data_IF_100926558507
#
_entry.id   IF_100926558507
#
_cell.length_a   1.000
_cell.length_b   1.000
_cell.length_c   1.000
_cell.angle_alpha   90.00
_cell.angle_beta   90.00
_cell.angle_gamma   90.00
#
_symmetry.space_group_name_H-M   'P 1'
#
loop_
_entity.id
_entity.type
_entity.pdbx_description
1 polymer ?
#
# COMPACT_ATOMS: atom_id res chain seq x y z
N UNK A 1 -20.99 30.25 -32.23
CA UNK A 1 -19.71 30.19 -32.31
C UNK A 1 -19.02 28.97 -31.05
N UNK A 2 -18.42 27.76 -31.47
CA UNK A 2 -17.89 26.49 -30.90
C UNK A 2 -17.37 27.56 -29.30
N UNK A 3 -17.42 27.11 -28.02
CA UNK A 3 -16.89 27.29 -27.13
C UNK A 3 -15.46 27.29 -27.11
N UNK A 4 -14.59 27.97 -27.39
CA UNK A 4 -12.78 27.93 -26.98
C UNK A 4 -12.50 27.47 -25.68
N UNK A 5 -11.66 26.13 -25.43
CA UNK A 5 -11.21 25.79 -24.94
C UNK A 5 -10.01 25.59 -24.69
N UNK A 6 -9.25 26.23 -23.29
CA UNK A 6 -7.63 26.24 -23.07
C UNK A 6 -7.43 24.69 -22.50
N UNK A 7 -6.08 24.14 -22.39
CA UNK A 7 -5.80 23.66 -21.67
C UNK A 7 -4.62 23.48 -21.41
N UNK A 8 -3.83 23.69 -20.37
CA UNK A 8 -2.59 24.48 -19.92
C UNK A 8 -2.21 23.50 -18.71
N UNK A 9 -0.87 23.26 -19.83
CA UNK A 9 0.33 22.05 -19.22
C UNK A 9 -0.11 20.83 -19.39
N UNK A 10 0.60 20.63 -21.25
CA UNK A 10 0.28 19.13 -21.83
C UNK A 10 1.31 18.35 -21.58
N UNK A 11 1.31 18.32 -20.48
CA UNK A 11 1.89 16.53 -20.04
C UNK A 11 1.48 15.08 -20.51
N UNK A 12 1.84 14.15 -20.08
CA UNK A 12 0.84 12.93 -20.41
C UNK A 12 -0.67 13.32 -20.39
N UNK A 13 -0.96 13.72 -19.26
CA UNK A 13 -2.57 14.16 -18.87
C UNK A 13 -3.30 14.99 -19.55
N UNK A 14 -2.65 16.60 -19.83
CA UNK A 14 -2.86 17.41 -20.31
C UNK A 14 -3.03 17.00 -21.86
N UNK A 15 -2.05 16.34 -22.77
CA UNK A 15 -2.20 16.17 -23.80
C UNK A 15 -3.20 15.10 -24.46
N UNK A 16 -3.52 13.76 -23.24
CA UNK A 16 -4.44 13.39 -23.55
C UNK A 16 -6.05 13.79 -23.41
N UNK A 17 -6.13 15.05 -22.67
CA UNK A 17 -7.21 15.89 -22.70
C UNK A 17 -7.25 16.54 -23.82
N UNK A 18 -6.13 17.11 -24.09
CA UNK A 18 -6.07 18.24 -25.64
C UNK A 18 -6.45 17.52 -26.78
N UNK A 19 -5.61 15.84 -27.09
CA UNK A 19 -5.90 15.68 -28.23
C UNK A 19 -7.53 15.01 -28.07
N UNK A 20 -8.16 14.26 -27.11
CA UNK A 20 -9.63 14.24 -27.00
C UNK A 20 -10.64 14.70 -27.14
N UNK A 21 -10.13 16.21 -27.08
CA UNK A 21 -11.18 17.72 -27.24
C UNK A 21 -10.83 17.63 -28.67
N UNK A 22 -10.05 17.75 -29.57
CA UNK A 22 -9.82 17.88 -30.44
C UNK A 22 -10.24 16.85 -31.20
N UNK A 23 -9.97 15.44 -30.65
CA UNK A 23 -11.02 14.51 -31.97
C UNK A 23 -12.73 14.67 -31.87
N UNK A 24 -13.16 15.22 -30.59
CA UNK A 24 -14.55 15.61 -30.57
C UNK A 24 -15.12 16.69 -31.06
N UNK A 25 -14.14 17.70 -32.29
CA UNK A 25 -14.17 18.44 -33.02
C UNK A 25 -14.51 19.91 -32.17
N UNK A 26 -13.82 20.02 -30.89
CA UNK A 26 -13.95 21.32 -29.58
C UNK A 26 -12.85 22.08 -30.56
N UNK A 27 -13.09 23.16 -30.33
CA UNK A 27 -12.34 24.63 -30.22
C UNK A 27 -11.48 24.77 -29.14
N UNK A 28 -10.06 23.90 -29.01
CA UNK A 28 -9.04 23.44 -28.27
C UNK A 28 -8.00 24.59 -28.68
N UNK A 29 -7.30 25.22 -27.29
CA UNK A 29 -6.08 25.92 -27.53
C UNK A 29 -5.17 24.79 -26.52
N UNK A 30 -4.05 24.90 -26.93
CA UNK A 30 -2.89 23.83 -25.91
C UNK A 30 -2.14 24.83 -25.76
N UNK A 31 -1.52 25.44 -24.04
CA UNK A 31 -0.76 25.70 -23.98
C UNK A 31 0.92 24.54 -23.09
N UNK A 32 1.53 24.88 -23.69
CA UNK A 32 2.93 24.17 -23.31
C UNK A 32 4.13 24.86 -22.98
N UNK A 33 5.06 24.80 -21.90
CA UNK A 33 6.45 24.88 -21.74
C UNK A 33 7.50 24.27 -22.92
N UNK A 34 7.29 23.67 -23.96
CA UNK A 34 7.95 22.57 -24.83
C UNK A 34 7.36 22.51 -25.86
N UNK A 35 7.62 22.28 -27.32
CA UNK A 35 7.54 22.26 -28.49
C UNK A 35 7.01 20.50 -28.63
N UNK A 36 5.18 20.09 -29.03
CA UNK A 36 5.18 18.95 -29.10
C UNK A 36 5.40 18.53 -30.48
N UNK A 37 6.36 17.63 -30.60
CA UNK A 37 6.34 16.98 -32.06
C UNK A 37 4.57 16.36 -32.65
N UNK A 38 4.80 17.10 -33.96
CA UNK A 38 3.19 16.52 -34.73
C UNK A 38 2.12 17.55 -34.47
N UNK A 39 2.26 18.22 -33.35
CA UNK A 39 0.91 19.37 -33.26
C UNK A 39 1.02 20.90 -34.13
N UNK A 40 0.18 21.23 -34.96
CA UNK A 40 0.49 22.75 -34.95
C UNK A 40 0.32 23.78 -34.54
N UNK A 41 1.14 24.78 -34.69
CA UNK A 41 1.75 26.06 -33.89
C UNK A 41 0.05 26.67 -34.35
N UNK A 42 -0.87 26.75 -34.90
CA UNK A 42 -2.01 27.47 -34.87
C UNK A 42 -2.75 26.95 -33.57
N UNK A 43 -2.81 25.76 -33.07
CA UNK A 43 -3.30 25.47 -31.75
C UNK A 43 -2.85 25.17 -30.77
N UNK A 44 -0.70 25.45 -30.45
CA UNK A 44 -0.60 25.52 -29.87
C UNK A 44 0.14 26.72 -28.91
N UNK A 45 0.37 27.01 -28.13
CA UNK A 45 1.07 28.33 -27.82
C UNK A 45 2.51 27.67 -26.69
N UNK A 46 3.15 27.72 -27.05
CA UNK A 46 4.57 27.90 -26.54
C UNK A 46 5.09 29.07 -25.59
N UNK A 47 5.33 28.99 -24.05
CA UNK A 47 5.36 29.45 -23.37
C UNK A 47 5.81 29.29 -21.74
N UNK A 48 5.72 30.60 -20.82
CA UNK A 48 5.73 30.57 -19.70
C UNK A 48 4.36 29.83 -19.19
N UNK A 49 4.13 28.88 -18.72
CA UNK A 49 2.91 29.01 -18.17
C UNK A 49 2.04 29.77 -17.30
N UNK A 50 3.09 30.36 -16.46
CA UNK A 50 2.81 31.19 -15.27
C UNK A 50 2.72 32.70 -15.81
N UNK A 51 2.65 33.47 -17.40
CA UNK A 51 3.03 34.18 -17.89
C UNK A 51 1.53 34.69 -18.48
N UNK A 52 1.26 35.99 -17.88
CA UNK A 52 -0.15 36.76 -18.56
C UNK A 52 -0.16 36.32 -20.11
N UNK A 53 1.68 37.56 -20.34
CA UNK A 53 1.44 37.41 -21.78
C UNK A 53 1.28 35.81 -22.60
N UNK A 54 1.54 34.99 -22.38
CA UNK A 54 1.74 33.09 -22.76
C UNK A 54 0.52 32.97 -22.49
N UNK A 55 -0.98 33.52 -21.69
CA UNK A 55 -2.58 32.79 -21.44
C UNK A 55 -3.04 34.42 -22.30
N UNK A 56 -2.15 35.20 -22.63
CA UNK A 56 -3.23 36.60 -23.69
C UNK A 56 -2.89 35.72 -24.72
N UNK A 57 -1.51 35.66 -25.48
CA UNK A 57 -1.50 34.90 -26.73
C UNK A 57 -2.58 33.43 -26.96
N UNK A 58 -2.96 32.44 -25.63
CA UNK A 58 -3.93 32.04 -25.95
C UNK A 58 -5.07 31.99 -25.99
N UNK A 59 -5.43 33.58 -26.27
CA UNK A 59 -7.00 33.96 -26.30
C UNK A 59 -7.71 33.86 -24.93
N UNK A 60 -7.07 34.07 -23.95
CA UNK A 60 -7.67 33.73 -22.55
C UNK A 60 -8.74 34.92 -22.20
N UNK A 61 -8.73 36.06 -22.49
CA UNK A 61 -9.75 36.66 -22.43
C UNK A 61 -11.17 36.65 -23.23
N UNK A 62 -11.31 35.36 -24.36
CA UNK A 62 -12.39 34.99 -25.13
C UNK A 62 -12.68 33.42 -25.03
N UNK A 63 -11.78 33.33 -24.09
CA UNK A 63 -12.16 31.61 -23.63
C UNK A 63 -13.29 31.47 -22.75
N UNK A 64 -13.50 30.04 -23.04
CA UNK A 64 -15.36 29.64 -22.33
C UNK A 64 -14.55 29.04 -20.75
N UNK A 65 -13.54 28.09 -21.10
CA UNK A 65 -12.71 27.13 -20.16
C UNK A 65 -11.52 26.82 -20.13
N UNK A 66 -11.11 26.88 -19.16
CA UNK A 66 -9.46 26.72 -18.67
C UNK A 66 -9.45 25.72 -18.27
N UNK A 67 -8.70 24.54 -18.84
CA UNK A 67 -8.55 23.18 -18.08
C UNK A 67 -6.56 23.37 -17.48
N UNK A 68 -6.30 23.64 -16.08
CA UNK A 68 -4.99 23.19 -15.84
C UNK A 68 -4.40 21.63 -15.91
N UNK A 69 -3.75 21.06 -16.01
CA UNK A 69 -3.45 19.76 -16.44
C UNK A 69 -1.97 20.05 -15.90
N UNK A 70 -0.95 20.33 -14.78
CA UNK A 70 0.10 20.21 -14.76
C UNK A 70 0.09 19.28 -13.46
N UNK A 71 1.37 18.83 -12.90
CA UNK A 71 1.48 17.82 -11.99
C UNK A 71 1.67 18.85 -10.71
N UNK A 72 1.90 20.37 -10.75
CA UNK A 72 2.18 21.06 -9.81
C UNK A 72 1.04 21.74 -9.38
N UNK A 73 0.43 21.62 -8.11
CA UNK A 73 -0.62 21.86 -7.32
C UNK A 73 -0.32 23.49 -7.65
N UNK A 74 1.20 23.85 -6.78
CA UNK A 74 1.32 25.01 -6.66
C UNK A 74 1.34 25.95 -8.14
N UNK A 75 1.74 25.54 -9.13
CA UNK A 75 1.57 26.12 -10.37
C UNK A 75 0.51 26.03 -11.29
N UNK A 76 -0.37 25.19 -10.92
CA UNK A 76 -1.82 25.56 -11.24
C UNK A 76 -2.50 26.41 -10.33
N UNK A 77 -2.27 26.47 -8.85
CA UNK A 77 -2.98 28.21 -7.99
C UNK A 77 -2.35 29.44 -8.86
N UNK A 78 -1.18 29.78 -8.91
CA UNK A 78 -0.60 30.44 -9.48
C UNK A 78 -0.84 31.08 -10.80
N UNK A 79 -1.39 29.45 -11.98
CA UNK A 79 -2.17 29.86 -13.72
C UNK A 79 -3.62 30.38 -13.20
N UNK A 80 -4.50 29.93 -12.14
CA UNK A 80 -5.35 30.32 -12.14
C UNK A 80 -5.96 31.32 -11.03
N UNK A 81 -4.78 32.05 -10.95
CA UNK A 81 -4.78 33.51 -9.69
C UNK A 81 -4.90 34.39 -11.30
N UNK A 82 -3.99 33.86 -11.95
CA UNK A 82 -3.51 34.88 -13.18
C UNK A 82 -5.06 35.00 -14.73
N UNK A 83 -5.44 33.32 -14.37
CA UNK A 83 -6.62 33.59 -15.34
C UNK A 83 -7.82 34.30 -15.19
N UNK A 84 -7.82 34.39 -13.38
CA UNK A 84 -9.00 35.15 -12.74
C UNK A 84 -8.89 36.75 -13.16
N UNK A 85 -7.32 36.35 -13.29
CA UNK A 85 -7.35 38.51 -13.58
C UNK A 85 -7.45 38.79 -14.99
N UNK A 86 -7.03 38.21 -15.26
CA UNK A 86 -7.13 38.36 -17.32
C UNK A 86 -8.51 38.13 -17.49
N UNK A 87 -9.34 36.86 -16.85
CA UNK A 87 -10.97 36.59 -17.19
C UNK A 87 -11.66 36.12 -16.09
N UNK A 88 -12.21 37.24 -15.57
CA UNK A 88 -12.82 36.43 -14.49
C UNK A 88 -13.82 35.67 -14.28
N UNK A 89 -14.61 35.81 -15.52
CA UNK A 89 -15.91 34.93 -15.39
C UNK A 89 -15.48 33.77 -16.16
N UNK A 90 -13.80 33.04 -16.18
CA UNK A 90 -13.66 31.53 -17.02
C UNK A 90 -13.86 30.52 -16.18
N UNK A 91 -14.80 29.76 -16.95
CA UNK A 91 -14.87 28.27 -15.85
C UNK A 91 -13.44 27.80 -15.85
N UNK A 92 -12.93 27.12 -15.00
CA UNK A 92 -11.98 26.83 -14.84
C UNK A 92 -12.20 25.20 -13.90
N UNK A 93 -11.22 24.36 -14.29
CA UNK A 93 -11.00 23.16 -14.68
C UNK A 93 -9.52 22.73 -13.90
N UNK A 94 -9.75 22.40 -12.79
CA UNK A 94 -8.58 22.58 -12.60
C UNK A 94 -7.59 21.01 -11.17
N UNK A 95 -6.83 20.41 -11.85
CA UNK A 95 -6.25 19.20 -11.56
C UNK A 95 -5.63 19.72 -10.48
N UNK A 96 -5.96 19.07 -9.26
CA UNK A 96 -5.16 19.17 -7.58
C UNK A 96 -4.88 17.93 -7.45
N UNK A 97 -3.81 17.44 -6.51
CA UNK A 97 -4.03 16.30 -5.78
C UNK A 97 -4.31 16.53 -4.22
N UNK A 98 -3.85 17.68 -3.74
CA UNK A 98 -4.88 18.13 -2.16
C UNK A 98 -6.30 17.75 -2.57
N UNK A 99 -7.34 17.06 -2.16
CA UNK A 99 -8.54 16.93 -2.36
C UNK A 99 -9.14 18.18 -1.02
N UNK A 100 -8.70 18.19 -0.37
CA UNK A 100 -8.80 19.34 1.08
C UNK A 100 -8.62 20.83 0.29
N UNK A 101 -8.01 21.06 -0.46
CA UNK A 101 -7.63 22.06 -0.83
C UNK A 101 -8.82 22.38 -1.71
N UNK A 102 -8.64 21.90 -3.02
CA UNK A 102 -9.57 21.45 -4.47
C UNK A 102 -10.82 21.86 -3.54
N UNK A 103 -11.64 20.77 -2.65
CA UNK A 103 -13.11 21.56 -1.94
C UNK A 103 -13.36 22.72 -1.37
N UNK A 104 -12.37 23.40 -1.04
CA UNK A 104 -12.41 24.67 -0.59
C UNK A 104 -12.35 25.44 -1.67
N UNK A 105 -11.34 25.14 -2.69
CA UNK A 105 -11.70 26.05 -3.88
C UNK A 105 -12.76 25.96 -4.77
N UNK A 106 -13.50 25.13 -5.03
CA UNK A 106 -14.70 24.78 -5.56
C UNK A 106 -16.13 25.70 -4.40
N UNK A 107 -15.99 25.64 -3.35
CA UNK A 107 -16.80 26.26 -2.69
C UNK A 107 -16.70 27.71 -2.69
N UNK A 108 -15.84 27.88 -2.79
CA UNK A 108 -15.71 29.78 -2.31
C UNK A 108 -15.00 30.60 -4.05
N UNK A 109 -14.73 29.65 -5.15
CA UNK A 109 -14.28 30.45 -6.23
C UNK A 109 -15.92 29.62 -7.30
N UNK A 110 -16.31 31.03 -7.58
CA UNK A 110 -17.08 30.58 -9.19
C UNK A 110 -16.63 29.95 -10.05
N UNK A 111 -17.56 29.03 -10.62
CA UNK A 111 -17.16 28.10 -11.67
C UNK A 111 -15.66 27.73 -11.81
N UNK A 112 -15.68 27.44 -10.77
CA UNK A 112 -14.42 26.10 -10.32
C UNK A 112 -15.02 24.56 -10.57
N UNK A 113 -14.10 24.14 -10.98
CA UNK A 113 -14.01 22.62 -10.56
C UNK A 113 -12.37 21.57 -10.34
N UNK A 114 -12.56 21.25 -9.05
CA UNK A 114 -11.30 20.39 -8.76
C UNK A 114 -11.26 19.26 -9.07
N UNK A 115 -10.37 18.41 -9.72
CA UNK A 115 -10.36 17.23 -9.82
C UNK A 115 -9.22 16.24 -9.64
N UNK A 116 -9.01 15.59 -8.36
CA UNK A 116 -8.20 14.61 -7.82
C UNK A 116 -8.26 13.17 -8.85
N UNK A 117 -7.11 13.16 -9.43
CA UNK A 117 -6.27 11.73 -10.22
C UNK A 117 -6.56 10.56 -9.04
N UNK A 118 -5.78 10.90 -8.20
CA UNK A 118 -5.52 9.95 -6.98
C UNK A 118 -7.24 8.99 -6.68
N UNK A 119 -8.33 10.66 -6.32
CA UNK A 119 -9.36 10.31 -5.63
C UNK A 119 -10.09 9.60 -6.39
N UNK A 120 -10.20 9.73 -8.28
CA UNK A 120 -10.52 8.97 -8.86
C UNK A 120 -10.16 7.71 -9.41
N UNK A 121 -9.16 7.43 -9.36
CA UNK A 121 -8.56 6.37 -9.79
C UNK A 121 -8.50 4.88 -8.40
N UNK A 122 -8.20 6.01 -6.81
CA UNK A 122 -7.67 4.78 -6.11
C UNK A 122 -9.35 4.09 -5.85
N UNK A 123 -10.34 4.60 -5.61
CA UNK A 123 -11.65 3.51 -5.46
C UNK A 123 -11.28 1.90 -6.32
N UNK A 124 -11.36 2.55 -8.26
CA UNK A 124 -10.96 1.44 -9.47
C UNK A 124 -10.05 0.28 -8.14
N UNK A 125 -8.67 0.94 -7.99
CA UNK A 125 -7.74 0.35 -8.03
C UNK A 125 -7.98 -0.99 -6.72
N UNK A 126 -8.06 -0.72 -5.58
CA UNK A 126 -8.53 -0.93 -4.73
C UNK A 126 -9.84 -2.07 -4.58
N UNK A 127 -11.16 -1.75 -5.35
CA UNK A 127 -11.95 -2.67 -5.86
C UNK A 127 -11.21 -3.96 -6.80
N UNK A 128 -10.51 -3.25 -8.00
CA UNK A 128 -9.50 -4.16 -8.47
C UNK A 128 -9.00 -5.17 -7.50
N UNK A 129 -8.38 -4.50 -6.59
CA UNK A 129 -7.36 -5.33 -5.56
C UNK A 129 -7.91 -6.50 -4.86
N UNK A 130 -9.61 -6.20 -4.61
CA UNK A 130 -10.43 -7.01 -3.72
C UNK A 130 -11.33 -7.56 -4.80
N UNK A 131 -10.51 -8.40 -6.16
CA UNK A 131 -11.26 -9.18 -6.77
C UNK A 131 -12.16 -8.72 -8.04
N UNK A 132 -12.87 -8.07 -7.35
CA UNK A 132 -14.37 -7.07 -8.25
C UNK A 132 -14.02 -6.31 -9.80
N UNK A 133 -14.88 -6.40 -10.72
CA UNK A 133 -14.52 -6.16 -12.14
C UNK A 133 -15.36 -5.18 -11.50
N UNK A 134 -14.92 -4.00 -11.30
CA UNK A 134 -15.43 -2.49 -11.10
C UNK A 134 -14.94 -2.02 -12.45
N UNK A 135 -15.88 -1.31 -13.15
CA UNK A 135 -16.01 -0.76 -14.25
C UNK A 135 -15.94 0.99 -13.92
N UNK A 136 -16.64 0.91 -12.48
CA UNK A 136 -16.46 2.96 -12.40
C UNK A 136 -17.18 2.74 -10.37
N UNK A 137 -17.05 3.41 -10.16
CA UNK A 137 -18.23 4.72 -8.90
C UNK A 137 -19.04 5.43 -9.24
N UNK A 138 -20.15 5.22 -8.03
CA UNK A 138 -21.22 6.42 -8.25
C UNK A 138 -21.11 6.45 -6.68
N UNK A 139 -21.00 7.94 -6.50
CA UNK A 139 -21.44 8.00 -5.16
C UNK A 139 -22.39 9.20 -4.56
N UNK A 140 -23.28 8.56 -4.10
CA UNK A 140 -24.77 8.56 -3.76
C UNK A 140 -24.39 9.02 -2.05
N UNK A 141 -25.23 10.48 -1.38
CA UNK A 141 -25.22 10.56 -0.07
C UNK A 141 -24.28 9.85 0.92
N UNK A 142 -23.39 10.65 0.49
CA UNK A 142 -21.71 9.79 1.11
C UNK A 142 -21.98 8.42 1.07
N UNK A 143 -22.59 7.25 0.77
CA UNK A 143 -22.15 6.16 0.08
C UNK A 143 -21.52 5.98 -1.25
N UNK A 144 -20.60 5.11 -1.68
CA UNK A 144 -19.46 5.09 -2.74
C UNK A 144 -20.16 3.75 -3.41
N UNK A 145 -20.69 3.47 -3.97
CA UNK A 145 -21.40 2.45 -5.01
C UNK A 145 -20.57 1.81 -5.48
N UNK A 146 -20.11 0.61 -6.04
CA UNK A 146 -18.95 0.14 -7.15
C UNK A 146 -20.15 -0.36 -8.61
N UNK A 147 -19.75 0.28 -9.41
CA UNK A 147 -20.17 0.05 -10.85
C UNK A 147 -19.99 -1.31 -11.32
N UNK A 148 -20.63 -2.45 -11.13
CA UNK A 148 -20.38 -3.34 -12.09
C UNK A 148 -21.13 -3.96 -13.49
N UNK A 149 -20.09 -4.74 -14.37
CA UNK A 149 -20.77 -5.28 -15.39
C UNK A 149 -20.69 -6.79 -15.49
N UNK A 150 -21.88 -7.48 -14.97
CA UNK A 150 -22.20 -8.65 -15.37
C UNK A 150 -22.78 -9.37 -16.54
N UNK A 151 -22.17 -10.14 -17.04
CA UNK A 151 -23.34 -11.33 -18.63
C UNK A 151 -23.27 -12.41 -17.40
N UNK A 152 -24.53 -12.81 -17.78
CA UNK A 152 -25.27 -13.92 -17.55
C UNK A 152 -25.28 -15.32 -18.38
N UNK A 153 -24.24 -16.04 -17.54
CA UNK A 153 -24.25 -17.25 -18.27
C UNK A 153 -24.76 -18.59 -17.31
N UNK A 154 -24.86 -19.64 -18.10
CA UNK A 154 -25.60 -21.19 -17.42
C UNK A 154 -24.91 -21.37 -16.11
N UNK A 155 -24.16 -21.18 -15.39
CA UNK A 155 -23.31 -21.55 -14.56
C UNK A 155 -23.52 -20.21 -13.21
N UNK A 156 -23.78 -18.95 -13.68
CA UNK A 156 -24.04 -17.75 -13.11
C UNK A 156 -24.51 -18.03 -12.12
N UNK A 157 -24.86 -17.77 -10.68
CA UNK A 157 -26.10 -18.01 -9.34
C UNK A 157 -27.46 -16.99 -9.78
N UNK A 158 -27.18 -16.12 -10.67
CA UNK A 158 -28.75 -15.46 -10.69
C UNK A 158 -29.36 -15.77 -12.38
N UNK A 159 -28.33 -16.80 -12.62
CA UNK A 159 -29.58 -17.60 -13.92
C UNK A 159 -30.77 -18.35 -13.49
N UNK A 160 -31.60 -18.16 -14.39
CA UNK A 160 -32.88 -18.20 -14.08
C UNK A 160 -34.05 -17.73 -12.83
N UNK A 161 -33.19 -16.86 -12.11
CA UNK A 161 -34.08 -15.73 -11.24
C UNK A 161 -34.88 -14.69 -12.11
N UNK A 162 -35.33 -14.47 -11.08
CA UNK A 162 -36.64 -13.21 -12.04
C UNK A 162 -35.69 -11.72 -11.26
N UNK A 163 -35.85 -10.82 -12.44
CA UNK A 163 -35.26 -9.88 -12.33
C UNK A 163 -35.27 -8.38 -10.74
N UNK A 164 -36.75 -9.15 -10.66
CA UNK A 164 -37.41 -8.26 -9.36
C UNK A 164 -36.67 -8.78 -8.05
N UNK A 165 -35.85 -9.69 -8.03
CA UNK A 165 -35.54 -10.49 -6.30
C UNK A 165 -34.06 -9.83 -6.27
N UNK A 166 -33.44 -9.25 -7.51
CA UNK A 166 -31.96 -8.15 -7.39
C UNK A 166 -32.69 -6.86 -7.20
N UNK A 167 -33.49 -6.29 -7.25
CA UNK A 167 -34.39 -4.72 -7.36
C UNK A 167 -34.23 -4.75 -5.80
N UNK A 168 -35.30 -6.12 -5.28
CA UNK A 168 -35.76 -5.74 -3.78
C UNK A 168 -34.36 -5.75 -2.71
N UNK A 169 -33.21 -6.25 -3.35
CA UNK A 169 -31.69 -6.15 -2.79
C UNK A 169 -30.94 -4.86 -2.44
N UNK A 170 -31.48 -4.20 -0.75
CA UNK A 170 -31.20 -2.97 -0.72
C UNK A 170 -29.29 -3.08 -0.44
N UNK A 171 -28.95 -3.81 -0.98
CA UNK A 171 -27.49 -3.70 -1.17
C UNK A 171 -26.94 -3.45 -2.45
N UNK A 172 -27.71 -3.51 -3.98
CA UNK A 172 -27.72 -3.53 -5.10
C UNK A 172 -27.95 -2.77 -5.19
N UNK A 173 -28.51 -1.91 -6.73
CA UNK A 173 -28.65 -0.96 -7.43
C UNK A 173 -28.82 -1.44 -8.84
N UNK A 174 -29.68 -1.82 -9.15
CA UNK A 174 -29.80 -2.19 -10.83
C UNK A 174 -29.73 -0.75 -11.72
N UNK A 175 -28.95 -0.51 -12.30
CA UNK A 175 -28.76 0.60 -13.24
C UNK A 175 -29.36 0.64 -14.50
N UNK A 176 -28.89 -1.05 -15.20
CA UNK A 176 -29.45 -0.94 -16.57
C UNK A 176 -29.23 -2.47 -16.69
N UNK A 177 -29.87 -2.92 -17.42
CA UNK A 177 -30.33 -4.11 -18.30
C UNK A 177 -30.35 -4.21 -19.45
N UNK A 178 -29.53 -4.93 -20.27
CA UNK A 178 -29.87 -5.33 -21.59
C UNK A 178 -29.68 -6.91 -22.28
N UNK A 179 -31.25 -7.09 -22.44
CA UNK A 179 -31.58 -8.24 -23.00
C UNK A 179 -30.94 -8.99 -23.96
N UNK A 180 -30.31 -10.38 -23.87
CA UNK A 180 -29.76 -11.17 -25.11
C UNK A 180 -30.43 -11.09 -26.10
N UNK A 181 -31.98 -11.36 -26.30
CA UNK A 181 -32.88 -11.80 -27.47
C UNK A 181 -33.85 -10.71 -26.98
N UNK A 182 -34.36 -9.98 -26.40
CA UNK A 182 -34.94 -8.86 -26.22
C UNK A 182 -35.54 -7.60 -25.84
N UNK A 183 -35.79 -6.71 -26.87
CA UNK A 183 -35.80 -5.06 -26.77
C UNK A 183 -36.87 -4.76 -25.30
N UNK A 184 -36.31 -5.27 -24.48
CA UNK A 184 -37.35 -4.48 -22.71
C UNK A 184 -36.38 -3.98 -21.96
N UNK A 185 -37.03 -2.81 -21.55
CA UNK A 185 -36.21 -2.04 -20.42
C UNK A 185 -36.01 -2.12 -19.20
N UNK A 186 -35.14 -2.17 -18.62
CA UNK A 186 -35.16 -2.33 -16.99
C UNK A 186 -36.46 -2.31 -16.27
N UNK A 187 -36.87 -1.28 -16.48
CA UNK A 187 -38.39 -1.04 -15.04
C UNK A 187 -39.33 -1.99 -15.43
N UNK A 188 -39.48 -2.42 -17.13
CA UNK A 188 -40.53 -3.00 -17.68
C UNK A 188 -40.49 -4.56 -17.69
N UNK A 189 -39.00 -4.67 -17.31
CA UNK A 189 -38.00 -6.28 -17.55
C UNK A 189 -38.36 -6.95 -15.55
N UNK A 190 -38.53 -5.56 -14.45
CA UNK A 190 -38.55 -6.02 -13.43
C UNK A 190 -40.46 -5.88 -13.15
N UNK A 191 -41.11 -5.73 -13.62
CA UNK A 191 -42.16 -5.48 -13.46
C UNK A 191 -43.14 -6.63 -13.92
N UNK A 192 -42.69 -7.39 -14.60
CA UNK A 192 -42.88 -8.11 -15.86
C UNK A 192 -42.09 -9.37 -15.47
N UNK A 193 -41.66 -9.49 -13.81
CA UNK A 193 -40.98 -10.73 -13.62
C UNK A 193 -40.31 -11.38 -14.52
N UNK A 194 -39.51 -10.77 -15.52
CA UNK A 194 -38.10 -11.32 -16.50
C UNK A 194 -37.32 -12.19 -15.83
N UNK A 195 -36.94 -13.44 -15.95
CA UNK A 195 -36.13 -14.26 -16.03
C UNK A 195 -35.15 -13.54 -16.30
N UNK A 196 -33.20 -13.88 -15.86
CA UNK A 196 -32.49 -13.63 -16.42
C UNK A 196 -32.08 -14.81 -17.48
N UNK A 197 -31.55 -14.77 -18.17
CA UNK A 197 -31.23 -15.87 -19.35
C UNK A 197 -30.16 -15.64 -19.78
N UNK A 198 -29.22 -16.52 -20.58
CA UNK A 198 -27.94 -16.47 -20.81
C UNK A 198 -27.90 -15.37 -21.48
N UNK A 199 -26.72 -14.61 -21.70
CA UNK A 199 -26.16 -13.51 -22.66
C UNK A 199 -27.01 -12.35 -22.30
N UNK A 200 -27.51 -12.13 -20.59
CA UNK A 200 -28.15 -11.10 -20.75
C UNK A 200 -26.91 -10.33 -19.98
N UNK A 201 -27.26 -8.87 -20.27
CA UNK A 201 -25.96 -8.13 -19.63
C UNK A 201 -26.14 -6.72 -18.31
N UNK A 202 -26.47 -6.91 -16.83
CA UNK A 202 -26.49 -5.53 -15.94
C UNK A 202 -25.36 -4.80 -15.35
N UNK A 203 -25.80 -3.81 -15.52
CA UNK A 203 -24.93 -2.83 -14.76
C UNK A 203 -25.76 -2.46 -13.56
N UNK A 204 -24.92 -3.03 -12.48
CA UNK A 204 -25.33 -2.99 -10.95
C UNK A 204 -24.65 -2.16 -10.17
N UNK A 205 -24.47 -1.53 -9.44
CA UNK A 205 -23.91 -0.99 -8.20
C UNK A 205 -24.50 -1.47 -7.02
N UNK A 206 -23.40 -2.23 -6.57
CA UNK A 206 -23.25 -2.72 -5.32
C UNK A 206 -21.90 -2.18 -3.97
N UNK A 207 -22.72 -2.23 -3.22
CA UNK A 207 -22.40 -1.46 -1.63
C UNK A 207 -21.04 -2.55 -0.97
N UNK A 208 -19.89 -1.78 -1.11
CA UNK A 208 -18.86 -2.29 -0.58
C UNK A 208 -19.20 -2.91 1.10
N UNK A 209 -19.34 -4.25 1.27
CA UNK A 209 -19.41 -4.81 2.44
C UNK A 209 -18.52 -4.78 3.01
N UNK A 210 -18.01 -3.91 4.31
CA UNK A 210 -17.29 -3.96 5.43
C UNK A 210 -17.26 -5.53 6.06
N UNK A 211 -16.56 -6.14 5.57
CA UNK A 211 -16.48 -7.60 6.12
C UNK A 211 -15.94 -7.52 7.54
N UNK A 212 -16.95 -7.30 8.34
CA UNK A 212 -16.05 -7.55 10.23
C UNK A 212 -15.89 -8.72 10.33
N UNK A 213 -14.32 -8.67 10.03
CA UNK A 213 -13.31 -10.01 10.15
C UNK A 213 -13.49 -10.36 11.91
N UNK A 214 -14.42 -11.08 12.63
CA UNK A 214 -14.45 -11.65 13.72
C UNK A 214 -13.13 -11.94 14.25
N UNK A 215 -12.30 -10.95 14.88
CA UNK A 215 -11.27 -11.17 15.72
C UNK A 215 -10.83 -12.69 16.37
N UNK A 216 -10.59 -13.57 15.92
CA UNK A 216 -10.47 -15.18 16.21
C UNK A 216 -9.23 -14.91 17.22
N UNK A 217 -9.42 -15.10 18.87
CA UNK A 217 -8.43 -15.20 19.34
C UNK A 217 -7.34 -15.85 19.18
N UNK A 218 -8.23 -17.52 18.87
CA UNK A 218 -7.27 -18.77 18.57
C UNK A 218 -5.74 -18.34 17.00
N UNK A 219 -6.51 -17.15 16.73
CA UNK A 219 -5.46 -17.34 15.40
C UNK A 219 -4.16 -16.22 16.10
N UNK A 220 -4.28 -15.67 16.76
CA UNK A 220 -3.15 -15.04 17.59
C UNK A 220 -2.40 -15.94 17.69
N UNK A 221 -2.39 -17.13 18.71
CA UNK A 221 -1.59 -18.09 19.22
C UNK A 221 -0.76 -19.12 17.54
N UNK A 222 -1.68 -19.24 16.53
CA UNK A 222 -0.97 -19.72 15.29
C UNK A 222 0.29 -18.65 14.61
N UNK A 223 0.03 -17.51 14.74
CA UNK A 223 0.72 -16.69 14.33
C UNK A 223 2.10 -16.50 14.93
N UNK A 224 2.23 -17.21 16.10
CA UNK A 224 3.44 -17.00 17.13
C UNK A 224 4.00 -18.13 16.48
N UNK A 225 3.64 -19.04 16.53
CA UNK A 225 4.21 -20.56 15.59
C UNK A 225 4.23 -20.83 14.56
N UNK A 226 3.77 -19.88 13.26
CA UNK A 226 4.28 -19.79 11.89
C UNK A 226 5.37 -18.85 11.58
N UNK A 227 5.05 -17.79 12.31
CA UNK A 227 6.70 -16.66 12.64
C UNK A 227 7.68 -17.79 13.20
N UNK A 228 7.81 -18.56 14.07
CA UNK A 228 8.84 -19.16 14.67
C UNK A 228 9.87 -19.70 13.89
N UNK A 229 8.76 -20.49 12.66
CA UNK A 229 9.62 -21.43 11.45
C UNK A 229 10.47 -20.54 10.42
N UNK A 230 9.67 -19.04 10.09
CA UNK A 230 10.86 -18.24 9.52
C UNK A 230 12.03 -17.75 9.94
N UNK A 231 11.86 -17.82 11.45
CA UNK A 231 13.39 -17.22 12.18
C UNK A 231 14.26 -18.49 12.10
N UNK A 232 14.05 -19.65 11.94
CA UNK A 232 15.43 -20.88 11.89
C UNK A 232 16.17 -20.90 11.40
N UNK A 233 16.10 -19.77 10.38
CA UNK A 233 17.66 -19.23 9.55
C UNK A 233 19.33 -18.21 10.72
N UNK A 234 17.88 -17.39 11.37
CA UNK A 234 18.95 -16.31 12.26
C UNK A 234 18.74 -16.94 13.66
N UNK A 235 18.38 -17.56 14.30
CA UNK A 235 18.06 -18.52 15.34
C UNK A 235 19.46 -19.75 15.53
N UNK A 236 19.23 -20.15 14.57
CA UNK A 236 20.79 -21.46 14.34
C UNK A 236 22.02 -20.80 14.89
N UNK A 237 22.39 -20.31 14.20
CA UNK A 237 23.61 -20.17 14.75
C UNK A 237 24.00 -19.63 16.64
N UNK A 238 23.01 -19.40 16.90
CA UNK A 238 22.78 -18.65 18.53
C UNK A 238 22.25 -19.88 19.05
N UNK A 239 21.42 -21.05 18.57
CA UNK A 239 21.30 -22.54 19.20
C UNK A 239 22.54 -23.15 19.51
N UNK A 240 23.13 -23.07 18.28
CA UNK A 240 24.45 -24.19 18.38
C UNK A 240 25.85 -23.52 19.17
N UNK A 241 25.62 -22.77 19.17
CA UNK A 241 27.03 -21.74 19.74
C UNK A 241 26.21 -22.00 21.37
N UNK A 242 25.30 -21.70 21.82
CA UNK A 242 24.46 -22.24 22.85
C UNK A 242 24.57 -23.61 23.57
N UNK A 243 24.14 -24.38 22.57
CA UNK A 243 24.68 -25.72 22.86
C UNK A 243 26.08 -26.35 22.85
N UNK A 244 26.64 -25.93 22.28
CA UNK A 244 28.19 -25.95 22.05
C UNK A 244 28.52 -25.64 24.01
N UNK A 245 28.14 -24.18 24.10
CA UNK A 245 28.65 -24.19 25.56
C UNK A 245 27.73 -24.60 27.10
N UNK A 246 26.83 -25.33 26.44
CA UNK A 246 26.54 -26.29 27.44
C UNK A 246 26.95 -27.49 27.49
N UNK A 247 27.40 -28.29 26.62
CA UNK A 247 27.86 -29.32 26.51
C UNK A 247 29.22 -28.86 26.85
N UNK A 248 30.16 -27.90 26.67
CA UNK A 248 31.57 -27.82 27.75
C UNK A 248 31.27 -27.47 29.13
N UNK A 249 30.15 -26.84 29.27
CA UNK A 249 30.23 -26.99 30.82
C UNK A 249 29.46 -28.31 31.18
N UNK A 250 29.09 -29.04 30.96
CA UNK A 250 28.60 -30.44 31.25
C UNK A 250 29.64 -31.44 31.32
N UNK A 251 30.79 -31.17 30.07
CA UNK A 251 31.99 -31.62 29.71
C UNK A 251 33.02 -31.84 30.76
N UNK A 252 32.88 -30.82 31.46
CA UNK A 252 33.71 -30.28 32.24
C UNK A 252 33.26 -30.19 33.78
N UNK A 253 31.84 -30.47 34.06
CA UNK A 253 30.96 -31.07 35.13
C UNK A 253 31.59 -32.24 35.75
N UNK A 254 31.18 -33.08 34.34
CA UNK A 254 31.39 -34.55 34.83
C UNK A 254 33.05 -34.91 34.90
N UNK A 255 33.86 -34.42 34.51
CA UNK A 255 35.48 -34.66 34.44
C UNK A 255 36.26 -33.92 35.79
N UNK A 256 35.36 -33.14 36.22
CA UNK A 256 35.45 -32.70 37.92
C UNK A 256 34.64 -33.64 39.00
N UNK A 257 33.74 -34.20 38.71
CA UNK A 257 33.21 -35.17 39.42
C UNK A 257 34.08 -36.28 39.43
N UNK A 258 34.56 -37.14 38.32
CA UNK A 258 35.02 -38.39 38.24
C UNK A 258 36.09 -38.35 38.88
N UNK A 259 36.72 -37.61 38.84
CA UNK A 259 38.95 -37.02 39.01
C UNK A 259 38.36 -36.94 40.81
N UNK A 260 37.54 -35.99 41.05
CA UNK A 260 37.21 -35.65 42.35
C UNK A 260 36.09 -35.86 43.17
N UNK A 261 36.67 -37.57 43.90
CA UNK A 261 34.64 -38.01 43.55
C UNK A 261 34.50 -37.31 45.48
N UNK A 262 34.96 -36.13 46.10
CA UNK A 262 34.14 -35.46 47.23
C UNK A 262 33.82 -34.30 47.07
N UNK A 263 33.85 -34.11 45.49
CA UNK A 263 33.16 -32.88 45.28
C UNK A 263 31.31 -32.48 44.92
N UNK A 264 30.60 -31.52 45.44
CA UNK A 264 29.13 -31.73 45.19
C UNK A 264 29.05 -31.34 43.90
N UNK A 265 28.24 -32.49 43.35
CA UNK A 265 27.44 -31.89 41.58
C UNK A 265 27.65 -30.27 41.92
N UNK A 266 26.69 -29.28 42.71
CA UNK A 266 26.68 -28.41 42.02
C UNK A 266 28.14 -27.34 42.71
N UNK A 267 29.06 -27.84 43.16
CA UNK A 267 30.38 -26.88 43.67
C UNK A 267 30.87 -27.34 42.41
N UNK A 268 30.60 -28.72 41.67
CA UNK A 268 31.55 -28.73 40.05
C UNK A 268 31.10 -28.01 39.26
N UNK A 269 29.53 -27.90 39.14
CA UNK A 269 28.96 -26.92 38.44
C UNK A 269 29.76 -25.53 38.25
N UNK A 270 29.37 -25.09 39.65
CA UNK A 270 29.41 -23.91 39.76
C UNK A 270 31.06 -23.11 39.19
N UNK A 271 32.13 -23.97 39.85
CA UNK A 271 33.30 -24.17 39.38
C UNK A 271 33.73 -24.08 37.85
N UNK A 272 33.18 -25.32 36.95
CA UNK A 272 33.05 -25.44 35.72
C UNK A 272 32.47 -23.85 34.70
N UNK A 273 31.35 -23.47 35.63
CA UNK A 273 30.37 -22.16 34.62
C UNK A 273 31.71 -20.75 35.07
N UNK A 274 32.26 -20.55 36.29
CA UNK A 274 32.75 -20.00 36.49
C UNK A 274 34.23 -19.70 35.85
N UNK A 275 34.75 -20.83 35.61
CA UNK A 275 36.26 -21.19 34.82
C UNK A 275 36.22 -21.11 33.34
N UNK A 276 34.86 -21.36 32.59
CA UNK A 276 34.67 -21.44 31.22
C UNK A 276 33.80 -20.00 30.89
N UNK A 277 33.39 -19.19 32.05
CA UNK A 277 33.13 -17.52 31.48
C UNK A 277 33.94 -16.55 32.12
N UNK A 278 35.11 -17.38 32.41
CA UNK A 278 35.89 -16.31 33.32
C UNK A 278 35.57 -15.37 34.41
N UNK A 279 34.70 -16.04 34.83
CA UNK A 279 34.31 -15.22 36.12
C UNK A 279 35.22 -15.50 37.82
N UNK A 280 35.55 -16.63 37.34
CA UNK A 280 36.68 -17.48 38.65
C UNK A 280 35.69 -18.19 39.50
N UNK A 281 36.35 -19.08 40.21
CA UNK A 281 35.08 -20.25 41.25
C UNK A 281 36.31 -20.48 42.25
N UNK A 282 35.57 -21.53 42.85
CA UNK A 282 36.59 -21.84 44.44
C UNK A 282 37.81 -22.57 43.45
N UNK A 283 39.25 -21.90 43.56
CA UNK A 283 40.12 -22.83 42.97
C UNK A 283 41.05 -23.68 43.99
N UNK A 284 40.22 -23.89 44.89
CA UNK A 284 40.77 -25.18 45.40
C UNK A 284 40.64 -26.56 44.82
N UNK A 285 40.10 -26.59 43.88
CA UNK A 285 39.29 -27.66 43.24
C UNK A 285 40.65 -28.17 42.12
N UNK A 286 40.97 -27.36 41.62
CA UNK A 286 41.86 -27.52 40.38
C UNK A 286 43.25 -27.23 41.12
N UNK A 287 44.02 -26.55 42.05
CA UNK A 287 44.95 -26.35 43.36
C UNK A 287 45.28 -27.96 43.69
N UNK A 288 44.45 -28.88 44.26
CA UNK A 288 44.76 -30.52 44.47
C UNK A 288 45.03 -31.06 43.39
N UNK A 289 44.20 -30.74 41.98
CA UNK A 289 43.92 -31.87 40.76
C UNK A 289 45.43 -32.24 40.50
N UNK A 290 45.89 -33.41 40.17
CA UNK A 290 46.54 -33.79 39.07
C UNK A 290 47.03 -32.73 38.20
N UNK A 291 48.42 -32.62 37.53
CA UNK A 291 48.13 -31.98 36.22
C UNK A 291 48.16 -31.92 35.40
N UNK A 292 47.28 -33.48 34.89
CA UNK A 292 46.55 -33.42 33.75
C UNK A 292 45.52 -32.63 33.98
N UNK A 293 44.67 -32.47 35.02
CA UNK A 293 43.13 -32.02 34.96
C UNK A 293 43.99 -30.68 35.12
N UNK A 294 44.45 -29.82 35.20
CA UNK A 294 45.29 -28.22 35.45
C UNK A 294 45.37 -28.19 33.85
N UNK A 295 45.91 -28.84 32.81
CA UNK A 295 46.25 -28.35 31.98
C UNK A 295 44.58 -28.74 30.98
N UNK A 296 43.88 -29.58 31.61
CA UNK A 296 42.50 -29.78 30.47
C UNK A 296 41.80 -28.34 31.27
N UNK A 297 41.83 -27.87 32.41
CA UNK A 297 41.26 -26.81 32.91
C UNK A 297 41.52 -25.59 31.82
N UNK A 298 43.02 -25.28 32.08
CA UNK A 298 43.66 -23.89 31.41
C UNK A 298 43.49 -25.02 29.35
N UNK A 299 42.97 -25.49 28.62
CA UNK A 299 42.40 -25.48 27.90
C UNK A 299 41.23 -25.07 27.64
N UNK A 300 40.18 -25.81 28.82
CA UNK A 300 38.71 -24.95 28.93
C UNK A 300 38.64 -24.09 28.75
N UNK A 301 39.42 -23.22 29.27
CA UNK A 301 39.36 -21.65 30.22
C UNK A 301 39.53 -21.49 28.74
N UNK A 302 40.43 -21.39 27.94
CA UNK A 302 40.91 -20.83 26.44
C UNK A 302 39.70 -21.03 25.47
N UNK A 303 39.29 -22.02 25.28
CA UNK A 303 37.84 -22.70 25.07
C UNK A 303 36.57 -21.90 25.24
N UNK A 304 36.84 -21.81 26.30
CA UNK A 304 35.58 -20.98 27.08
C UNK A 304 35.35 -19.24 26.48
N UNK A 305 36.58 -19.13 26.55
CA UNK A 305 36.70 -17.43 26.27
C UNK A 305 36.28 -17.24 24.99
N UNK A 306 36.79 -18.16 23.97
CA UNK A 306 36.68 -18.15 22.30
C UNK A 306 35.42 -18.26 22.26
N UNK A 307 34.11 -19.32 22.91
CA UNK A 307 33.01 -19.26 23.21
C UNK A 307 32.37 -18.14 23.14
N UNK A 308 32.46 -17.59 24.79
CA UNK A 308 31.76 -16.26 24.65
C UNK A 308 32.23 -15.17 24.02
N UNK A 309 33.75 -15.13 23.49
CA UNK A 309 33.59 -14.28 22.45
C UNK A 309 32.61 -14.16 21.27
N UNK A 310 32.42 -15.09 20.30
CA UNK A 310 31.59 -16.01 19.62
C UNK A 310 30.05 -14.98 20.13
N UNK A 311 29.41 -15.78 21.21
CA UNK A 311 28.49 -15.10 21.77
C UNK A 311 28.49 -13.59 21.91
N UNK A 312 29.57 -12.90 22.17
CA UNK A 312 29.17 -11.11 22.06
C UNK A 312 28.96 -11.14 20.92
N UNK A 313 30.12 -11.78 20.15
CA UNK A 313 30.00 -10.85 18.06
C UNK A 313 27.99 -11.37 18.30
N UNK A 314 27.52 -12.41 18.28
CA UNK A 314 26.73 -12.80 17.44
C UNK A 314 25.27 -11.69 18.02
N UNK A 315 25.44 -11.53 19.57
CA UNK A 315 24.71 -10.64 20.34
C UNK A 315 24.67 -8.95 19.63
N UNK A 316 26.21 -8.80 19.53
CA UNK A 316 26.32 -7.58 19.21
C UNK A 316 25.49 -7.29 17.71
N UNK A 317 26.02 -8.17 16.65
CA UNK A 317 25.54 -8.23 15.33
C UNK A 317 24.00 -8.00 15.63
N UNK A 318 23.28 -8.81 15.98
CA UNK A 318 21.77 -9.18 16.72
C UNK A 318 21.13 -7.45 16.97
N UNK A 319 21.86 -7.08 18.03
CA UNK A 319 21.57 -5.87 19.25
C UNK A 319 21.91 -4.66 18.60
N UNK A 320 23.02 -4.50 18.08
CA UNK A 320 23.46 -3.49 17.20
C UNK A 320 23.02 -3.15 15.70
N UNK A 321 23.24 -4.61 15.06
CA UNK A 321 22.97 -4.40 13.48
C UNK A 321 21.53 -4.56 13.05
N UNK A 322 21.97 -3.79 12.03
CA UNK A 322 20.37 -3.60 11.41
C UNK A 322 19.33 -4.48 11.37
N UNK A 323 19.57 -6.11 11.67
CA UNK A 323 18.78 -6.84 11.57
C UNK A 323 17.90 -6.98 12.54
N UNK A 324 17.71 -6.24 13.58
CA UNK A 324 17.11 -6.80 14.61
C UNK A 324 15.82 -5.35 14.44
N UNK A 325 16.32 -4.40 13.65
CA UNK A 325 14.85 -3.23 13.18
C UNK A 325 14.13 -4.05 12.13
N UNK A 326 15.12 -4.47 10.95
CA UNK A 326 14.35 -5.42 10.26
C UNK A 326 13.55 -6.39 10.85
N UNK A 327 14.34 -7.24 11.31
CA UNK A 327 13.43 -8.34 12.95
C UNK A 327 11.54 -7.85 13.17
N UNK A 328 12.01 -6.79 13.92
CA UNK A 328 10.55 -5.99 14.48
C UNK A 328 9.72 -5.83 12.93
N UNK A 329 10.18 -5.02 12.00
CA UNK A 329 9.67 -4.24 10.92
C UNK A 329 9.01 -5.85 10.41
N UNK A 330 9.72 -6.79 9.63
CA UNK A 330 8.88 -7.99 9.35
C UNK A 330 7.84 -8.68 10.08
N UNK A 331 8.08 -8.51 11.68
CA UNK A 331 6.94 -9.12 12.74
C UNK A 331 5.85 -8.33 12.87
N UNK A 332 5.75 -7.21 12.31
CA UNK A 332 4.89 -6.37 11.95
C UNK A 332 3.91 -6.39 10.93
N UNK A 333 4.83 -7.22 9.54
CA UNK A 333 3.89 -7.71 8.17
C UNK A 333 3.51 -8.68 8.89
N UNK A 334 1.69 -8.59 8.34
CA UNK A 334 1.07 -10.04 8.41
C UNK A 334 1.37 -11.36 7.32
N UNK A 335 1.33 -12.46 8.17
CA UNK A 335 1.83 -13.75 7.13
C UNK A 335 0.80 -13.95 6.25
N UNK A 336 -0.49 -13.76 6.04
CA UNK A 336 -1.17 -13.71 4.90
C UNK A 336 -2.90 -12.87 5.19
N UNK A 337 -3.41 -13.17 3.93
CA UNK A 337 -4.55 -12.17 4.02
C UNK A 337 -4.38 -10.70 3.92
N UNK A 338 -3.28 -10.05 3.45
CA UNK A 338 -3.34 -8.58 3.66
C UNK A 338 -2.59 -8.11 1.96
N UNK A 339 -2.85 -6.55 1.83
CA UNK A 339 -2.72 -6.20 0.35
C UNK A 339 -1.18 -5.73 0.44
N UNK A 340 -0.85 -5.63 -0.89
CA UNK A 340 0.87 -5.05 -0.76
C UNK A 340 0.25 -3.86 -1.73
N UNK A 341 0.68 -2.64 -1.79
CA UNK A 341 0.42 -1.77 -2.24
C UNK A 341 2.25 -1.10 -2.54
N UNK A 342 2.32 -1.01 -3.43
CA UNK A 342 4.28 -0.72 -4.41
C UNK A 342 3.97 0.81 -4.53
N UNK A 343 4.81 1.73 -3.67
CA UNK A 343 4.71 3.25 -4.39
C UNK A 343 3.78 3.54 -3.64
N UNK A 344 4.20 4.58 -2.64
CA UNK A 344 3.21 5.57 -1.71
C UNK A 344 3.51 7.07 -2.23
N UNK A 345 3.10 6.65 -3.61
CA UNK A 345 2.18 8.16 -4.12
C UNK A 345 1.05 8.68 -3.41
N UNK A 346 0.69 9.87 -4.64
CA UNK A 346 -0.92 10.44 -3.99
C UNK A 346 -1.94 9.17 -4.02
N UNK A 347 -2.19 8.32 -5.46
CA UNK A 347 -2.57 7.24 -5.78
C UNK A 347 -2.44 6.40 -4.67
N UNK A 348 -1.73 5.79 -4.60
CA UNK A 348 -0.74 4.90 -3.36
C UNK A 348 -1.38 4.86 -2.00
N UNK A 349 -1.15 6.09 -1.38
CA UNK A 349 -1.82 6.57 -0.35
C UNK A 349 -3.20 6.56 -0.23
N UNK A 350 -4.38 7.15 -1.61
CA UNK A 350 -5.78 6.85 -1.08
C UNK A 350 -6.40 5.47 -1.40
N UNK A 351 -5.15 4.50 -2.20
CA UNK A 351 -5.57 2.97 -2.13
C UNK A 351 -5.63 2.38 -1.12
N UNK A 352 -4.20 2.68 -0.03
CA UNK A 352 -4.05 2.61 1.82
C UNK A 352 -5.43 2.95 2.26
N UNK A 353 -5.97 4.16 2.06
CA UNK A 353 -6.65 5.06 2.97
C UNK A 353 -8.00 4.15 2.92
N UNK A 354 -8.90 3.72 1.83
CA UNK A 354 -9.39 3.09 0.71
C UNK A 354 -9.64 1.67 1.26
N UNK A 355 -8.88 0.95 1.68
CA UNK A 355 -8.31 -0.55 2.08
C UNK A 355 -8.50 -0.18 3.27
N UNK A 356 -7.81 0.70 4.05
CA UNK A 356 -7.90 0.86 5.71
C UNK A 356 -9.32 0.88 6.13
N UNK A 357 -9.89 1.89 5.72
CA UNK A 357 -11.67 2.19 5.74
C UNK A 357 -12.67 0.92 5.31
N UNK A 358 -11.96 -0.13 4.56
CA UNK A 358 -13.04 -1.15 4.40
C UNK A 358 -12.32 -2.26 5.22
N UNK A 359 -12.13 -2.45 6.42
CA UNK A 359 -10.92 -2.84 7.16
C UNK A 359 -10.07 -4.12 7.21
N UNK A 360 -9.31 -3.99 5.79
CA UNK A 360 -7.84 -4.40 5.01
C UNK A 360 -7.24 -4.48 6.09
N UNK A 361 -6.15 -5.70 6.03
CA UNK A 361 -4.51 -5.09 6.34
C UNK A 361 -3.74 -4.55 5.10
N UNK A 362 -3.29 -3.98 5.33
CA UNK A 362 -2.27 -3.37 4.47
C UNK A 362 -0.92 -3.19 4.30
N UNK A 363 0.12 -3.84 3.23
CA UNK A 363 1.09 -3.35 3.57
C UNK A 363 1.82 -2.92 2.41
N UNK A 364 2.76 -1.59 2.67
CA UNK A 364 3.23 -0.65 2.21
C UNK A 364 4.62 -0.74 1.51
N UNK A 365 5.17 -1.16 0.43
CA UNK A 365 6.39 -0.85 -0.08
C UNK A 365 6.95 0.34 -1.34
N UNK A 366 7.57 1.35 -0.12
CA UNK A 366 8.55 2.54 -0.76
C UNK A 366 9.47 2.44 -0.53
N UNK A 367 10.61 2.86 -1.48
CA UNK A 367 11.84 3.15 -2.01
C UNK A 367 12.51 4.21 -1.48
N UNK A 368 11.36 5.01 -1.06
CA UNK A 368 12.23 6.40 -0.88
C UNK A 368 11.67 6.43 0.90
N UNK A 369 12.57 6.59 1.85
CA UNK A 369 12.67 6.70 3.37
C UNK A 369 11.87 7.93 3.63
N UNK A 370 12.56 8.71 2.91
CA UNK A 370 11.77 10.48 2.94
C UNK A 370 10.51 10.70 2.63
N UNK A 371 9.54 10.18 2.12
CA UNK A 371 8.09 10.13 1.55
C UNK A 371 7.66 10.74 2.10
N UNK A 372 6.59 11.77 1.91
CA UNK A 372 5.68 12.78 2.74
C UNK A 372 4.72 12.05 3.45
N UNK A 373 4.20 10.97 2.62
CA UNK A 373 3.13 10.12 2.85
C UNK A 373 3.45 9.28 4.02
N UNK A 374 4.64 8.88 4.38
CA UNK A 374 5.20 7.92 5.40
C UNK A 374 4.94 8.00 7.26
N UNK A 375 4.43 9.51 7.24
CA UNK A 375 4.20 9.63 8.58
C UNK A 375 2.56 8.90 9.30
#
# INVERSE_FOLDING_TARGET
MKPRIIVCGLGQTGYKIFSLLKQQGASVVGISNVPIPGESETNLVIGNLRSPATLTAAQIQSAHTLVLATSDDALNLAILTQARILNPKIRIINRLFNHALGERLDRTLPDHVSLSVSALAAPIFSFAALGNKAIGQLRLHNKTWQIQEIVIDEEHPWYGLPLSDLWDDPTRMLIYYLPALDEINLVSAVINYKKLQKGDHLIIGIQPQVRQRQRSLSRKFSKVVTNLRQYQRFVRPVIWVSLCLLIMIMTATFTYIWVNQKISLVDALYFSVGMITGAGGKEDVAEKAPDAIKVFTAMMMVAGAGVIGICYALLNDFVLGSRLKQFIDAAKVPTHGHYIVCGLGAVGMAIVEQLQHQGHEVVVIEVDSENRFRA
#
